data_IF_368368546588
#
_entry.id   IF_368368546588
#
_cell.length_a   1.000
_cell.length_b   1.000
_cell.length_c   1.000
_cell.angle_alpha   90.00
_cell.angle_beta   90.00
_cell.angle_gamma   90.00
#
_symmetry.space_group_name_H-M   'P 1'
#
loop_
_entity.id
_entity.type
_entity.pdbx_description
1 polymer ?
#
# COMPACT_ATOMS: atom_id res chain seq x y z
N UNK A 1 16.31 -17.14 -0.63
CA UNK A 1 16.74 -18.48 -0.61
C UNK A 1 18.36 -18.88 -0.50
N UNK A 2 18.47 -20.25 0.51
CA UNK A 2 19.96 -20.21 0.71
C UNK A 2 19.85 -21.86 0.83
N UNK A 3 20.92 -22.37 0.22
CA UNK A 3 21.06 -23.78 0.44
C UNK A 3 19.95 -24.51 -0.21
N UNK A 4 19.18 -23.78 -1.30
CA UNK A 4 17.92 -24.51 -1.88
C UNK A 4 16.23 -24.40 -0.88
N UNK A 5 16.58 -24.07 -0.17
CA UNK A 5 15.42 -23.29 1.23
C UNK A 5 14.77 -22.10 0.82
N UNK A 6 13.20 -22.17 1.15
CA UNK A 6 13.08 -20.61 1.14
C UNK A 6 13.36 -20.16 2.90
N UNK A 7 13.43 -19.24 2.99
CA UNK A 7 13.75 -18.40 4.57
C UNK A 7 12.58 -18.33 4.83
N UNK A 8 11.60 -18.00 6.37
CA UNK A 8 11.02 -17.52 6.95
C UNK A 8 11.20 -16.35 7.64
N UNK A 9 10.53 -15.44 7.43
CA UNK A 9 11.08 -13.95 7.78
C UNK A 9 10.81 -14.40 9.64
N UNK A 10 10.60 -14.92 10.50
CA UNK A 10 10.93 -15.47 11.86
C UNK A 10 12.47 -15.78 12.00
N UNK A 11 13.06 -16.22 11.17
CA UNK A 11 13.97 -17.22 11.34
C UNK A 11 15.09 -15.81 11.58
N UNK A 12 16.12 -16.40 12.66
CA UNK A 12 17.29 -16.15 13.11
C UNK A 12 18.54 -16.55 11.80
N UNK A 13 19.38 -15.84 11.17
CA UNK A 13 20.35 -16.03 10.62
C UNK A 13 21.31 -17.17 10.53
N UNK A 14 21.73 -16.90 12.10
CA UNK A 14 22.88 -17.47 12.92
C UNK A 14 22.39 -19.04 13.05
N UNK A 15 20.76 -18.66 13.21
CA UNK A 15 19.66 -20.57 13.43
C UNK A 15 20.10 -21.51 12.17
N UNK A 16 19.98 -20.55 11.11
CA UNK A 16 19.89 -22.09 9.79
C UNK A 16 21.46 -21.50 8.89
N UNK A 17 22.49 -21.31 10.15
CA UNK A 17 23.71 -21.21 9.67
C UNK A 17 24.43 -20.70 8.53
N UNK A 18 23.19 -19.23 8.51
CA UNK A 18 23.90 -18.46 7.36
C UNK A 18 25.05 -17.23 7.93
N UNK A 19 26.11 -17.24 7.52
CA UNK A 19 27.53 -16.74 7.82
C UNK A 19 28.37 -15.95 7.24
N UNK A 20 28.90 -14.67 7.36
CA UNK A 20 29.73 -14.24 6.55
C UNK A 20 30.07 -14.91 5.87
N UNK A 21 29.88 -14.20 4.21
CA UNK A 21 30.65 -14.90 3.30
C UNK A 21 28.74 -15.68 2.42
N UNK A 22 28.27 -15.98 2.90
CA UNK A 22 27.05 -16.85 2.51
C UNK A 22 26.49 -15.73 1.15
N UNK A 23 25.96 -16.83 -0.20
CA UNK A 23 25.28 -16.13 -0.97
C UNK A 23 23.40 -16.61 -0.63
N UNK A 24 22.82 -15.13 -0.66
CA UNK A 24 21.32 -15.58 -1.34
C UNK A 24 20.60 -15.28 -2.10
N UNK A 25 19.46 -16.15 -2.83
CA UNK A 25 18.89 -15.97 -3.72
C UNK A 25 18.18 -15.23 -3.92
N UNK A 26 17.74 -13.70 -4.22
CA UNK A 26 16.26 -13.55 -3.55
C UNK A 26 15.56 -13.33 -4.57
N UNK A 27 14.43 -13.52 -4.94
CA UNK A 27 13.34 -14.21 -6.09
C UNK A 27 12.15 -12.70 -5.23
N UNK A 28 11.57 -11.76 -6.64
CA UNK A 28 10.76 -10.52 -6.80
C UNK A 28 9.83 -11.50 -6.87
N UNK A 29 8.84 -11.39 -5.64
CA UNK A 29 7.26 -12.33 -6.17
C UNK A 29 6.35 -10.96 -6.87
N UNK A 30 6.31 -10.91 -8.16
CA UNK A 30 5.41 -10.09 -8.87
C UNK A 30 4.01 -10.42 -8.17
N UNK A 31 3.03 -9.73 -7.30
CA UNK A 31 1.71 -9.90 -7.47
C UNK A 31 0.79 -9.25 -8.09
N UNK A 32 -0.15 -10.14 -8.66
CA UNK A 32 -0.81 -10.55 -10.00
C UNK A 32 -2.23 -9.46 -9.99
N UNK A 33 -2.55 -9.19 -8.54
CA UNK A 33 -3.79 -8.55 -7.70
C UNK A 33 -3.40 -7.19 -7.16
N UNK A 34 -3.51 -6.03 -7.17
CA UNK A 34 -3.43 -4.92 -6.52
C UNK A 34 -4.03 -4.72 -4.96
N UNK A 35 -3.51 -4.36 -4.46
CA UNK A 35 -3.72 -4.75 -2.82
C UNK A 35 -4.51 -3.63 -2.54
N UNK A 36 -4.99 -2.83 -3.49
CA UNK A 36 -6.13 -1.48 -3.37
C UNK A 36 -6.21 -0.53 -4.80
N UNK A 37 -7.37 -0.40 -4.51
CA UNK A 37 -8.08 0.08 -5.74
C UNK A 37 -8.06 1.48 -5.29
N UNK A 38 -8.15 2.72 -5.88
CA UNK A 38 -8.25 4.11 -5.95
C UNK A 38 -9.09 4.51 -7.37
N UNK A 39 -10.43 5.06 -7.04
CA UNK A 39 -11.37 5.60 -7.74
C UNK A 39 -10.73 7.20 -7.53
N UNK A 40 -10.45 7.79 -8.74
CA UNK A 40 -10.16 9.21 -9.13
C UNK A 40 -11.32 10.33 -9.66
N UNK A 41 -11.86 10.60 -8.42
CA UNK A 41 -13.35 11.52 -8.86
C UNK A 41 -13.01 12.37 -9.88
N UNK A 42 -12.01 13.15 -9.98
CA UNK A 42 -11.54 13.94 -11.02
C UNK A 42 -11.35 13.44 -12.17
N UNK A 43 -11.10 12.19 -12.25
CA UNK A 43 -10.63 11.88 -13.99
C UNK A 43 -11.70 10.56 -14.43
N UNK A 44 -12.48 10.07 -13.18
CA UNK A 44 -13.60 9.06 -13.32
C UNK A 44 -12.79 7.31 -13.57
N UNK A 45 -11.54 7.39 -13.38
CA UNK A 45 -10.73 6.66 -13.50
C UNK A 45 -10.12 5.70 -12.45
N UNK A 46 -10.67 4.19 -12.31
CA UNK A 46 -9.89 3.14 -11.24
C UNK A 46 -8.61 3.03 -11.22
N UNK A 47 -7.75 3.31 -10.48
CA UNK A 47 -5.75 2.72 -10.05
C UNK A 47 -5.88 1.85 -9.49
N UNK A 48 -5.01 0.24 -9.97
CA UNK A 48 -4.97 -0.17 -8.99
C UNK A 48 -3.31 0.12 -8.22
N UNK A 49 -3.25 -0.39 -7.16
CA UNK A 49 -2.01 0.00 -6.03
C UNK A 49 -1.71 -1.22 -6.07
N UNK A 50 -0.58 -1.56 -6.55
CA UNK A 50 0.27 -2.76 -6.54
C UNK A 50 1.41 -3.38 -5.46
N UNK A 51 1.37 -2.11 -4.34
CA UNK A 51 2.14 -1.97 -3.89
C UNK A 51 2.30 -3.52 -2.68
N UNK A 52 3.93 -3.49 -3.18
CA UNK A 52 3.73 -5.10 -2.19
C UNK A 52 4.44 -5.47 -0.78
N UNK A 53 4.12 -4.09 -0.27
CA UNK A 53 4.35 -4.22 1.42
C UNK A 53 3.14 -3.55 2.23
N UNK A 54 2.83 -4.26 3.18
CA UNK A 54 1.71 -4.70 3.61
C UNK A 54 1.31 -3.21 3.85
N UNK A 55 -0.13 -2.94 3.66
CA UNK A 55 -0.94 -1.18 3.72
C UNK A 55 -0.92 -1.09 5.40
N UNK A 56 -1.06 -2.64 6.16
CA UNK A 56 -1.16 -2.89 7.37
C UNK A 56 -0.36 -1.71 8.35
N UNK A 57 0.39 -1.23 8.24
CA UNK A 57 1.33 -0.63 8.97
C UNK A 57 1.75 0.76 8.45
N UNK A 58 1.04 1.41 7.52
CA UNK A 58 1.53 2.17 6.76
C UNK A 58 0.54 3.55 7.49
N UNK A 59 1.04 4.94 7.38
CA UNK A 59 0.23 6.14 7.35
C UNK A 59 -0.83 6.76 6.29
N UNK A 60 -1.76 6.69 6.44
CA UNK A 60 -2.52 7.77 5.55
C UNK A 60 -1.88 8.67 4.80
N UNK A 61 -0.94 9.14 5.17
CA UNK A 61 0.01 10.09 4.37
C UNK A 61 1.22 9.63 3.37
N UNK A 62 1.60 8.65 3.69
CA UNK A 62 2.53 7.18 2.66
C UNK A 62 1.82 6.91 1.90
N UNK A 63 0.09 6.59 1.91
CA UNK A 63 -0.84 6.12 0.70
C UNK A 63 -1.13 7.50 -0.04
N UNK A 64 -1.29 8.74 0.56
CA UNK A 64 -1.53 10.10 -0.44
C UNK A 64 -0.30 10.28 -1.38
N UNK A 65 0.76 10.00 -0.89
CA UNK A 65 2.34 10.74 -1.14
C UNK A 65 2.31 9.57 -3.04
N UNK A 66 1.90 7.95 -2.18
CA UNK A 66 1.69 6.88 -3.23
C UNK A 66 0.47 7.29 -4.78
N UNK A 67 -0.31 7.33 -4.21
CA UNK A 67 -1.51 8.02 -5.14
C UNK A 67 -0.73 9.41 -5.51
N UNK A 68 -0.42 10.71 -4.90
CA UNK A 68 0.02 11.76 -5.86
C UNK A 68 0.90 11.16 -6.63
N UNK A 69 2.17 10.07 -6.41
CA UNK A 69 2.54 9.72 -7.57
C UNK A 69 2.28 9.20 -8.85
N UNK A 70 0.98 7.81 -8.46
CA UNK A 70 0.17 7.57 -9.85
C UNK A 70 -0.30 8.40 -10.76
N UNK A 71 -0.81 9.42 -9.86
CA UNK A 71 -1.83 10.20 -10.58
C UNK A 71 -1.33 11.51 -11.21
N UNK A 72 -0.21 11.75 -10.81
CA UNK A 72 0.68 13.46 -11.32
C UNK A 72 -0.13 14.52 -10.29
N UNK A 73 -0.92 14.48 -9.06
CA UNK A 73 -1.49 15.43 -8.87
C UNK A 73 -0.48 15.53 -7.23
N UNK A 74 -0.12 17.25 -6.63
CA UNK A 74 0.33 17.30 -5.60
C UNK A 74 -0.73 16.91 -4.48
N UNK A 75 -0.24 16.28 -3.38
CA UNK A 75 -1.17 15.66 -2.08
C UNK A 75 -1.78 16.73 -1.57
N UNK A 76 -2.01 18.43 -1.88
CA UNK A 76 -2.23 19.61 -1.57
C UNK A 76 -3.95 19.75 -2.15
N UNK A 77 -3.72 19.28 -3.30
CA UNK A 77 -5.01 19.48 -4.43
C UNK A 77 -6.12 18.43 -4.10
N UNK A 78 -5.86 17.01 -3.28
CA UNK A 78 -6.95 16.41 -3.51
C UNK A 78 -7.18 16.15 -1.47
N UNK A 79 -7.66 15.04 -1.23
CA UNK A 79 -8.00 14.17 -0.51
C UNK A 79 -8.33 12.38 -0.33
N UNK A 80 -8.26 11.70 0.34
CA UNK A 80 -8.67 10.37 0.20
C UNK A 80 -10.06 10.22 1.38
N UNK A 81 -10.66 9.01 0.50
CA UNK A 81 -12.22 9.44 1.33
C UNK A 81 -12.24 7.79 1.34
N UNK A 82 -12.98 7.33 1.94
CA UNK A 82 -13.27 5.80 2.56
C UNK A 82 -14.93 5.58 1.99
N UNK A 83 -15.05 4.49 1.42
CA UNK A 83 -16.43 4.23 0.72
C UNK A 83 -17.85 5.11 1.05
N UNK A 84 -17.45 5.23 2.64
CA UNK A 84 -18.57 5.60 3.44
C UNK A 84 -18.95 7.29 3.53
N UNK A 85 -17.48 7.81 2.41
CA UNK A 85 -17.77 9.32 1.86
C UNK A 85 -16.63 10.20 3.12
N UNK A 86 -16.35 9.40 4.10
CA UNK A 86 -14.76 9.52 5.10
C UNK A 86 -13.89 10.31 4.67
N UNK A 87 -13.32 11.16 4.97
CA UNK A 87 -12.04 11.79 4.80
C UNK A 87 -10.86 11.05 5.72
N UNK A 88 -9.88 10.95 4.87
CA UNK A 88 -8.94 10.31 5.66
C UNK A 88 -7.87 10.78 6.36
N UNK A 89 -7.17 10.83 7.11
CA UNK A 89 -6.36 11.67 7.62
C UNK A 89 -4.57 11.84 7.74
N UNK A 90 -3.65 12.16 7.14
CA UNK A 90 -2.44 11.63 7.41
C UNK A 90 -1.85 11.07 8.91
N UNK A 91 -2.30 11.01 9.74
CA UNK A 91 -1.41 10.57 11.04
C UNK A 91 -2.55 8.44 10.83
N UNK A 92 -3.60 8.74 10.45
CA UNK A 92 -4.36 7.54 10.56
C UNK A 92 -3.87 6.66 9.73
N UNK A 93 -4.04 5.37 10.62
CA UNK A 93 -3.63 4.08 9.76
C UNK A 93 -5.01 3.30 8.82
N UNK A 94 -4.57 3.09 7.55
CA UNK A 94 -5.81 2.56 6.90
C UNK A 94 -6.50 1.27 7.86
N UNK A 95 -5.82 0.78 8.67
CA UNK A 95 -6.59 -0.28 9.04
C UNK A 95 -7.61 0.02 10.03
N UNK A 96 -8.21 1.19 10.22
CA UNK A 96 -9.33 1.53 10.84
C UNK A 96 -10.52 1.54 9.64
N UNK A 97 -10.54 0.89 8.63
CA UNK A 97 -11.32 0.65 7.50
C UNK A 97 -12.38 -0.32 7.95
N UNK A 98 -13.81 -0.19 8.27
CA UNK A 98 -14.54 -1.05 8.85
C UNK A 98 -14.72 -2.54 7.69
N UNK A 99 -14.01 -2.41 6.87
CA UNK A 99 -14.38 -3.49 6.12
C UNK A 99 -13.15 -4.37 5.25
N UNK A 100 -13.15 -5.29 6.19
CA UNK A 100 -12.11 -6.58 5.51
C UNK A 100 -12.23 -7.06 4.27
N UNK A 101 -13.09 -6.44 3.61
CA UNK A 101 -12.61 -7.02 2.13
C UNK A 101 -11.33 -5.97 1.65
N UNK A 102 -10.47 -6.74 1.13
CA UNK A 102 -9.39 -6.67 0.27
C UNK A 102 -9.41 -5.61 -1.02
N UNK A 103 -10.68 -5.09 -0.93
CA UNK A 103 -11.37 -4.24 -2.53
C UNK A 103 -12.00 -3.60 -2.06
N UNK A 104 -11.48 -2.42 -1.19
CA UNK A 104 -12.34 -0.97 -0.95
C UNK A 104 -11.86 -0.14 -1.85
N UNK A 105 -12.91 0.51 -2.36
CA UNK A 105 -11.86 1.88 -3.63
C UNK A 105 -11.66 2.80 -2.55
N UNK A 106 -11.20 3.71 -2.70
CA UNK A 106 -10.35 5.17 -1.71
C UNK A 106 -11.33 5.77 -2.68
N UNK A 107 -12.00 7.24 -2.37
CA UNK A 107 -11.92 7.87 -3.93
C UNK A 107 -11.14 9.60 -3.53
N UNK A 108 -10.77 9.54 -4.38
CA UNK A 108 -9.75 11.00 -4.65
C UNK A 108 -10.62 12.05 -5.01
N UNK A 109 -11.01 13.05 -4.17
CA UNK A 109 -11.76 14.01 -4.25
C UNK A 109 -10.96 15.60 -4.40
N UNK A 110 -11.65 16.43 -4.78
CA UNK A 110 -11.12 17.83 -4.64
C UNK A 110 -10.23 18.33 -3.12
N UNK A 111 -10.06 18.83 -2.82
CA UNK A 111 -9.58 19.67 -1.47
C UNK A 111 -10.75 20.21 -1.01
N UNK A 112 -11.33 21.10 -2.06
CA UNK A 112 -12.22 21.86 -1.82
C UNK A 112 -13.70 21.50 -2.00
N UNK A 113 -13.58 20.32 -2.24
CA UNK A 113 -15.02 19.90 -2.06
C UNK A 113 -15.88 19.57 -0.20
N UNK A 114 -16.24 20.70 -0.16
CA UNK A 114 -17.11 21.17 1.11
C UNK A 114 -18.58 21.23 0.54
N UNK A 115 -19.53 20.04 0.92
CA UNK A 115 -20.49 20.21 0.60
C UNK A 115 -21.51 20.96 1.19
#
# INVERSE_FOLDING_TARGET
MYAGAALKDSWSLADVGISLGSTLKCFVKEEDKPTLYVFNAMTQETMPMMENISLLGKKVSDLRTLVALSCGFPVSVFCLRTPKGLEMYDCQHPQELPDRHRYCPLYLTPATAQH
#
